data_IF_794308940420
#
_entry.id   IF_794308940420
#
_cell.length_a   1.000
_cell.length_b   1.000
_cell.length_c   1.000
_cell.angle_alpha   90.00
_cell.angle_beta   90.00
_cell.angle_gamma   90.00
#
_symmetry.space_group_name_H-M   'P 1'
#
loop_
_entity.id
_entity.type
_entity.pdbx_description
1 polymer ?
#
# COMPACT_ATOMS: atom_id res chain seq x y z
N UNK A 1 6.92 -1.65 4.62
CA UNK A 1 6.69 0.05 4.85
C UNK A 1 7.72 0.49 4.55
N UNK A 2 7.52 2.09 4.22
CA UNK A 2 8.59 2.60 4.07
C UNK A 2 8.51 4.46 4.30
N UNK A 3 9.11 4.84 5.14
CA UNK A 3 8.89 6.13 5.04
C UNK A 3 10.09 7.27 5.21
N UNK A 4 9.73 8.04 4.78
CA UNK A 4 10.31 9.18 4.76
C UNK A 4 11.58 9.25 6.35
N UNK A 5 12.64 9.78 6.66
CA UNK A 5 13.31 9.99 7.92
C UNK A 5 13.44 11.30 8.98
N UNK A 6 12.28 12.19 8.10
CA UNK A 6 12.19 13.51 8.55
C UNK A 6 10.70 13.45 9.85
N UNK A 7 11.52 14.29 10.61
CA UNK A 7 10.92 14.06 11.68
C UNK A 7 10.96 16.27 12.00
N UNK A 8 9.87 17.18 11.75
CA UNK A 8 10.07 18.56 12.05
C UNK A 8 11.22 18.56 10.57
N UNK A 9 11.88 19.59 11.48
CA UNK A 9 13.44 19.52 10.58
C UNK A 9 14.23 18.79 10.80
N UNK A 10 14.31 17.90 11.38
CA UNK A 10 15.45 17.11 11.35
C UNK A 10 15.26 15.87 10.61
N UNK A 11 16.67 15.09 10.25
CA UNK A 11 16.75 13.96 9.19
C UNK A 11 17.03 13.02 10.41
N UNK A 12 16.34 12.46 10.88
CA UNK A 12 17.06 10.76 11.79
C UNK A 12 17.74 9.62 11.51
N UNK A 13 18.72 9.04 12.11
CA UNK A 13 19.24 7.50 11.80
C UNK A 13 18.88 6.34 12.30
N UNK A 14 18.12 5.68 11.46
CA UNK A 14 16.95 4.50 11.61
C UNK A 14 17.84 3.35 12.34
N UNK A 15 17.89 2.47 12.76
CA UNK A 15 19.13 1.49 13.22
C UNK A 15 18.02 0.12 14.28
N UNK A 16 18.30 -1.28 13.77
CA UNK A 16 17.82 -2.79 14.28
C UNK A 16 18.11 -1.83 15.91
N UNK A 17 16.95 -2.48 16.91
CA UNK A 17 17.56 -2.01 18.36
C UNK A 17 18.17 -3.36 18.66
N UNK A 18 17.03 -4.70 18.14
CA UNK A 18 17.34 -6.25 18.43
C UNK A 18 16.01 -6.31 19.88
N UNK A 19 15.56 -5.42 19.71
CA UNK A 19 14.01 -5.50 20.64
C UNK A 19 12.86 -5.55 19.65
N UNK A 20 11.84 -6.19 20.59
CA UNK A 20 10.76 -6.79 20.19
C UNK A 20 9.38 -6.05 20.85
N UNK A 21 8.56 -5.49 20.43
CA UNK A 21 7.50 -5.22 20.82
C UNK A 21 6.09 -5.70 20.49
N UNK A 22 5.18 -6.83 20.51
CA UNK A 22 4.39 -7.99 19.57
C UNK A 22 4.76 -8.46 18.81
N UNK A 23 5.90 -8.96 18.84
CA UNK A 23 6.68 -9.54 18.09
C UNK A 23 7.28 -8.84 16.58
N UNK A 24 6.96 -7.62 16.95
CA UNK A 24 7.54 -6.47 16.00
C UNK A 24 8.71 -5.58 15.92
N UNK A 25 9.50 -5.82 15.59
CA UNK A 25 10.57 -5.36 15.15
C UNK A 25 10.57 -3.82 16.07
N UNK A 26 11.65 -3.32 17.28
CA UNK A 26 11.38 -2.01 17.39
C UNK A 26 12.85 -1.64 16.53
N UNK A 27 13.07 -0.18 15.81
CA UNK A 27 13.68 0.69 15.47
C UNK A 27 14.11 1.51 16.29
N UNK A 28 15.92 1.78 16.46
CA UNK A 28 16.27 2.80 17.31
C UNK A 28 16.89 4.25 16.48
N UNK A 29 16.24 5.15 16.35
CA UNK A 29 17.13 6.75 16.18
C UNK A 29 18.92 6.51 17.13
N UNK A 30 19.85 6.77 16.26
CA UNK A 30 21.34 6.72 16.94
C UNK A 30 21.38 8.08 17.32
N UNK A 31 20.88 8.56 17.08
CA UNK A 31 21.01 9.91 17.42
C UNK A 31 20.39 10.38 18.80
N UNK A 32 19.33 10.77 18.84
CA UNK A 32 18.29 10.68 20.10
C UNK A 32 17.87 9.86 20.99
N UNK A 33 18.37 8.01 20.76
CA UNK A 33 18.13 6.71 21.18
C UNK A 33 16.52 6.38 21.25
N UNK A 34 15.74 7.20 20.89
CA UNK A 34 14.18 7.12 20.78
C UNK A 34 13.95 5.85 20.28
N UNK A 35 13.07 5.15 20.50
CA UNK A 35 12.46 4.00 19.87
C UNK A 35 11.05 3.98 18.93
N UNK A 36 11.67 3.53 18.03
CA UNK A 36 10.28 3.35 16.95
C UNK A 36 9.02 2.29 16.82
N UNK A 37 8.49 2.51 16.78
CA UNK A 37 7.50 1.26 16.71
C UNK A 37 7.85 0.95 14.22
N UNK A 38 8.28 0.15 13.75
CA UNK A 38 8.86 -0.07 12.38
C UNK A 38 7.20 -0.59 11.53
N UNK A 39 6.10 -0.48 12.92
CA UNK A 39 4.37 -0.74 11.92
C UNK A 39 3.97 0.34 11.98
N UNK A 40 3.94 1.11 12.93
CA UNK A 40 3.08 2.30 13.27
C UNK A 40 4.06 3.83 12.71
N UNK A 41 5.53 3.74 12.41
CA UNK A 41 6.25 5.05 11.85
C UNK A 41 6.15 5.51 13.70
N UNK A 42 5.63 5.44 14.43
CA UNK A 42 5.72 6.14 16.06
C UNK A 42 7.04 6.23 17.05
N UNK A 43 7.11 7.08 17.23
CA UNK A 43 7.88 6.98 18.13
C UNK A 43 7.62 6.42 19.72
N UNK A 44 7.80 5.51 20.54
CA UNK A 44 6.88 4.99 21.33
C UNK A 44 7.83 5.87 22.87
N UNK A 45 9.05 5.55 22.77
CA UNK A 45 9.87 6.07 23.98
C UNK A 45 11.13 6.87 23.39
N UNK A 46 11.72 7.62 24.41
CA UNK A 46 12.81 9.25 24.25
C UNK A 46 12.30 10.24 23.66
N UNK A 47 13.60 10.66 23.45
CA UNK A 47 12.78 12.40 23.27
C UNK A 47 11.93 12.42 22.30
N UNK A 48 11.80 11.92 21.61
CA UNK A 48 10.98 12.08 20.50
C UNK A 48 9.56 11.37 20.53
N UNK A 49 9.24 10.74 21.83
CA UNK A 49 7.90 9.73 21.91
C UNK A 49 6.85 11.12 21.57
N UNK A 50 5.75 10.19 20.62
CA UNK A 50 4.58 10.40 19.95
C UNK A 50 4.97 11.24 18.97
N UNK A 51 5.76 11.50 18.07
CA UNK A 51 6.39 11.64 17.07
C UNK A 51 5.70 10.60 15.98
N UNK A 52 5.35 10.96 14.83
CA UNK A 52 5.51 9.62 13.48
C UNK A 52 6.44 10.22 12.26
N UNK A 53 6.59 9.29 11.84
CA UNK A 53 7.03 9.49 10.25
C UNK A 53 6.34 9.38 9.03
N UNK A 54 6.31 10.32 8.07
CA UNK A 54 5.74 10.02 6.97
C UNK A 54 6.12 8.79 6.61
N UNK A 55 4.65 8.14 5.94
CA UNK A 55 4.80 7.03 5.09
C UNK A 55 4.81 7.08 3.74
N UNK A 56 5.38 6.68 2.82
CA UNK A 56 5.88 6.58 1.72
C UNK A 56 4.84 5.51 0.92
N UNK A 57 4.20 5.39 -0.29
CA UNK A 57 3.66 4.61 -1.05
C UNK A 57 4.46 3.52 -1.39
N UNK A 58 4.62 2.22 -1.08
CA UNK A 58 5.40 0.81 -1.83
C UNK A 58 4.35 -0.22 -1.85
N UNK A 59 5.48 -0.97 -2.88
CA UNK A 59 5.45 -2.11 -3.61
C UNK A 59 5.38 -3.15 -2.86
N UNK A 60 4.75 -4.11 -3.05
CA UNK A 60 4.97 -5.36 -3.40
C UNK A 60 4.57 -6.44 -4.70
N UNK A 61 5.39 -6.67 -5.08
CA UNK A 61 4.94 -7.11 -7.21
C UNK A 61 6.25 -8.35 -7.07
N UNK A 62 5.85 -8.83 -8.24
CA UNK A 62 7.02 -9.50 -8.67
C UNK A 62 8.05 -8.71 -9.86
N UNK A 63 9.62 -9.04 -9.68
CA UNK A 63 10.41 -8.49 -10.44
C UNK A 63 9.57 -8.37 -12.16
N UNK A 64 9.07 -8.88 -12.39
CA UNK A 64 8.99 -9.01 -14.10
C UNK A 64 7.81 -7.79 -14.21
N UNK A 65 6.96 -7.89 -13.26
CA UNK A 65 5.33 -6.81 -13.50
C UNK A 65 6.45 -5.68 -13.23
N UNK A 66 7.10 -5.21 -11.89
CA UNK A 66 7.83 -4.16 -12.01
C UNK A 66 8.76 -3.33 -13.24
N UNK A 67 9.32 -4.48 -13.75
CA UNK A 67 10.45 -4.31 -15.01
C UNK A 67 9.85 -4.27 -16.28
N UNK A 68 8.53 -4.64 -16.51
CA UNK A 68 7.82 -4.18 -17.61
C UNK A 68 7.15 -2.99 -17.34
N UNK A 69 7.22 -2.20 -16.29
CA UNK A 69 6.65 -0.81 -16.03
C UNK A 69 7.46 -0.16 -16.05
N UNK A 70 9.11 -0.35 -15.11
CA UNK A 70 9.74 0.67 -15.32
C UNK A 70 11.36 -0.30 -15.62
N UNK A 71 11.30 -0.66 -17.28
CA UNK A 71 12.75 -1.32 -17.61
C UNK A 71 14.48 -0.54 -17.66
N UNK A 72 13.75 0.75 -16.65
CA UNK A 72 15.59 1.44 -16.31
C UNK A 72 15.83 1.04 -14.80
N UNK A 73 14.58 0.25 -13.92
CA UNK A 73 15.22 -0.03 -12.72
C UNK A 73 16.05 -0.94 -12.58
N UNK A 74 17.19 -0.33 -11.86
CA UNK A 74 18.35 -1.73 -10.90
C UNK A 74 17.85 -1.84 -9.99
N UNK A 75 18.45 -3.02 -9.63
CA UNK A 75 18.23 -4.03 -8.76
C UNK A 75 19.68 -3.82 -7.79
N UNK A 76 19.24 -4.09 -6.55
CA UNK A 76 20.98 -4.29 -5.52
C UNK A 76 20.88 -5.44 -5.37
N UNK A 77 21.72 -5.80 -6.38
CA UNK A 77 22.20 -7.92 -6.33
C UNK A 77 22.79 -7.71 -5.06
N UNK A 78 22.63 -8.40 -3.99
CA UNK A 78 23.82 -8.77 -2.88
C UNK A 78 23.60 -10.54 -2.68
N UNK A 79 24.68 -10.99 -2.14
CA UNK A 79 24.87 -12.76 -2.28
C UNK A 79 24.06 -13.20 -1.40
N UNK A 80 23.10 -12.70 -0.56
CA UNK A 80 21.94 -13.59 0.78
C UNK A 80 20.84 -12.96 -0.12
N UNK A 81 20.27 -12.42 -1.45
CA UNK A 81 19.30 -12.75 -2.17
C UNK A 81 18.76 -14.05 -2.51
N UNK A 82 16.99 -14.32 -1.96
CA UNK A 82 16.75 -15.75 -2.44
C UNK A 82 16.46 -15.56 -3.82
N UNK A 83 16.73 -16.50 -4.71
CA UNK A 83 16.39 -16.55 -6.31
C UNK A 83 14.62 -17.47 -6.71
N UNK A 84 14.23 -17.22 -5.15
CA UNK A 84 12.91 -17.63 -5.22
C UNK A 84 11.64 -16.79 -4.32
N UNK A 85 11.24 -16.05 -5.19
CA UNK A 85 9.86 -15.26 -4.53
C UNK A 85 8.88 -16.74 -4.34
N UNK A 86 8.72 -17.36 -3.49
CA UNK A 86 7.77 -17.84 -3.23
C UNK A 86 6.34 -17.84 -2.85
N UNK A 87 5.52 -17.96 -4.22
CA UNK A 87 4.22 -17.28 -4.18
C UNK A 87 3.27 -18.20 -2.83
N UNK A 88 4.01 -19.00 -1.76
CA UNK A 88 3.32 -19.38 -0.57
C UNK A 88 2.35 -18.70 -0.32
N UNK A 89 2.61 -17.25 -0.05
CA UNK A 89 1.44 -16.21 0.12
C UNK A 89 -0.09 -16.56 -0.17
N UNK A 90 -0.25 -16.90 -1.55
CA UNK A 90 -1.33 -17.35 -2.26
C UNK A 90 -1.64 -18.60 -1.76
N UNK A 91 -0.86 -19.59 -1.11
CA UNK A 91 -1.43 -20.95 -0.80
C UNK A 91 -3.01 -20.74 -0.09
N UNK A 92 -3.08 -19.34 0.82
CA UNK A 92 -4.27 -19.05 1.86
C UNK A 92 -4.48 -17.72 1.66
N UNK A 93 -4.84 -16.99 0.64
CA UNK A 93 -5.27 -15.16 0.44
C UNK A 93 -6.10 -15.08 2.00
N UNK A 94 -7.02 -16.22 2.51
CA UNK A 94 -7.57 -15.18 3.60
C UNK A 94 -7.03 -14.89 4.96
N UNK A 95 -5.48 -15.31 4.96
CA UNK A 95 -4.53 -14.60 5.25
C UNK A 95 -4.31 -13.14 5.51
N UNK A 96 -4.11 -12.77 4.50
CA UNK A 96 -3.99 -11.20 4.54
C UNK A 96 -4.90 -10.48 4.25
N UNK A 97 -4.63 -9.19 4.38
CA UNK A 97 -5.46 -8.17 3.61
C UNK A 97 -4.27 -6.52 3.31
N UNK A 98 -5.21 -6.07 2.43
CA UNK A 98 -4.40 -4.51 1.95
C UNK A 98 -5.07 -3.47 2.73
N UNK A 99 -4.01 -3.18 3.35
CA UNK A 99 -4.60 -2.45 4.33
C UNK A 99 -3.87 -0.78 4.59
N UNK A 100 -4.79 0.35 4.72
CA UNK A 100 -4.91 1.63 5.07
C UNK A 100 -5.09 2.42 6.02
N UNK A 101 -4.44 3.22 6.54
CA UNK A 101 -5.32 4.32 7.20
C UNK A 101 -5.67 5.61 6.47
N UNK A 102 -6.96 6.00 6.65
CA UNK A 102 -7.16 7.06 5.91
C UNK A 102 -7.66 8.34 7.31
N UNK A 103 -7.83 9.36 7.43
CA UNK A 103 -8.66 10.58 8.07
C UNK A 103 -8.61 9.77 9.70
N UNK A 104 -7.53 9.02 10.02
CA UNK A 104 -7.54 8.26 11.67
C UNK A 104 -8.07 7.01 11.57
N UNK A 105 -9.00 6.72 10.78
CA UNK A 105 -9.57 5.35 10.37
C UNK A 105 -8.82 4.69 9.65
N UNK A 106 -8.59 3.12 10.20
CA UNK A 106 -8.14 2.25 9.70
C UNK A 106 -8.79 1.07 9.01
N UNK A 107 -8.77 1.10 7.68
CA UNK A 107 -9.57 -0.19 6.77
C UNK A 107 -8.66 -1.72 6.46
N UNK A 108 -9.40 -2.15 6.03
CA UNK A 108 -8.62 -3.69 5.51
C UNK A 108 -9.18 -4.06 4.27
N UNK A 109 -9.12 -4.60 3.38
CA UNK A 109 -9.66 -5.23 2.11
C UNK A 109 -8.98 -6.80 1.95
N UNK A 110 -10.30 -7.53 2.23
CA UNK A 110 -9.11 -9.52 2.23
C UNK A 110 -8.39 -9.90 0.71
N UNK A 111 -8.03 -10.13 0.63
CA UNK A 111 -6.90 -11.19 -0.66
C UNK A 111 -7.84 -11.51 -1.67
N UNK A 112 -8.87 -12.22 -0.70
CA UNK A 112 -9.72 -13.39 -1.55
C UNK A 112 -10.76 -13.08 -1.90
N UNK A 113 -11.73 -11.60 -1.39
CA UNK A 113 -12.44 -10.89 -2.18
C UNK A 113 -11.34 -10.14 -3.04
N UNK A 114 -10.70 -9.24 -3.29
CA UNK A 114 -9.72 -8.99 -4.16
C UNK A 114 -9.61 -9.57 -5.19
N UNK A 115 -8.92 -10.81 -4.99
CA UNK A 115 -9.22 -11.50 -6.04
C UNK A 115 -10.41 -12.29 -7.10
N UNK A 116 -11.38 -11.60 -6.50
CA UNK A 116 -12.78 -11.51 -7.00
C UNK A 116 -13.17 -10.08 -7.76
N UNK A 117 -12.60 -9.43 -6.83
CA UNK A 117 -13.39 -7.69 -7.58
C UNK A 117 -11.86 -6.93 -6.95
N UNK A 118 -11.09 -7.26 -8.66
CA UNK A 118 -9.55 -6.84 -8.60
C UNK A 118 -9.31 -5.01 -9.06
N UNK A 119 -10.68 -4.82 -9.15
CA UNK A 119 -10.94 -3.20 -9.21
C UNK A 119 -12.35 -2.92 -7.76
N UNK A 120 -12.07 -2.18 -7.21
CA UNK A 120 -12.99 -1.72 -5.60
C UNK A 120 -12.90 -0.69 -5.48
N UNK A 121 -14.01 0.03 -5.77
CA UNK A 121 -14.41 1.57 -5.38
C UNK A 121 -15.05 1.65 -4.09
N UNK A 122 -14.49 2.76 -3.74
CA UNK A 122 -14.23 2.79 -2.12
C UNK A 122 -15.39 4.04 -2.11
N UNK A 123 -16.34 4.56 -1.52
CA UNK A 123 -16.69 5.77 -0.71
C UNK A 123 -16.73 5.99 0.40
N UNK A 124 -15.09 6.53 0.68
CA UNK A 124 -14.70 6.92 2.33
C UNK A 124 -15.66 8.38 2.40
N UNK A 125 -15.97 8.44 3.73
CA UNK A 125 -16.82 9.79 3.76
C UNK A 125 -15.85 11.31 3.20
N UNK A 126 -14.62 11.50 3.30
CA UNK A 126 -14.24 12.86 2.59
C UNK A 126 -13.51 12.72 1.03
N UNK A 127 -13.06 11.50 0.77
CA UNK A 127 -12.32 11.09 -0.47
C UNK A 127 -12.75 10.01 -0.80
N UNK A 128 -13.56 10.01 -1.90
CA UNK A 128 -13.10 8.69 -3.18
C UNK A 128 -11.87 8.01 -3.12
N UNK A 129 -11.84 6.43 -2.73
CA UNK A 129 -10.61 5.65 -3.64
C UNK A 129 -10.79 4.54 -4.42
N UNK A 130 -9.95 4.06 -4.74
CA UNK A 130 -9.98 2.44 -5.81
C UNK A 130 -8.97 1.78 -5.56
N UNK A 131 -8.73 0.62 -4.82
CA UNK A 131 -8.07 -0.39 -4.62
C UNK A 131 -7.97 -1.07 -5.68
N UNK A 132 -6.75 -1.87 -6.38
CA UNK A 132 -6.53 -1.98 -7.23
C UNK A 132 -5.71 -3.64 -6.89
N UNK A 133 -6.12 -4.84 -7.69
CA UNK A 133 -5.40 -5.56 -7.26
C UNK A 133 -5.12 -6.72 -8.61
N UNK A 134 -3.70 -6.74 -8.72
CA UNK A 134 -3.34 -7.70 -10.09
C UNK A 134 -3.15 -9.34 -9.07
N UNK A 135 -3.80 -10.29 -10.13
CA UNK A 135 -3.34 -11.34 -9.57
C UNK A 135 -1.89 -11.98 -9.78
N UNK A 136 -1.24 -12.02 -11.05
CA UNK A 136 -0.58 -12.05 -11.59
C UNK A 136 0.69 -11.33 -10.71
N UNK A 137 0.97 -10.76 -10.68
CA UNK A 137 1.88 -9.95 -9.62
C UNK A 137 1.85 -9.44 -8.71
N UNK A 138 0.50 -9.69 -7.99
CA UNK A 138 0.54 -9.79 -6.59
C UNK A 138 0.13 -8.23 -5.88
N UNK A 139 0.30 -7.52 -6.61
CA UNK A 139 0.15 -6.26 -6.47
C UNK A 139 -1.23 -5.89 -5.89
N UNK A 140 -1.24 -4.68 -4.95
CA UNK A 140 -2.30 -3.93 -4.65
C UNK A 140 -2.19 -2.67 -4.39
N UNK A 141 -2.74 -1.81 -5.19
CA UNK A 141 -3.05 -0.46 -4.92
C UNK A 141 -4.10 0.43 -4.16
N UNK A 142 -3.70 1.59 -3.48
CA UNK A 142 -4.94 2.42 -3.45
C UNK A 142 -4.47 3.73 -4.02
N UNK A 143 -5.54 3.75 -4.73
CA UNK A 143 -5.89 5.37 -5.83
C UNK A 143 -6.45 6.28 -4.60
N UNK A 144 -6.10 7.50 -5.02
CA UNK A 144 -7.40 8.53 -5.08
C UNK A 144 -8.11 8.51 -6.37
N UNK A 145 -9.50 8.40 -5.93
CA UNK A 145 -10.40 8.23 -7.21
C UNK A 145 -10.54 9.84 -8.07
N UNK A 146 -9.76 10.95 -7.30
CA UNK A 146 -10.23 11.97 -8.21
C UNK A 146 -9.44 12.93 -8.85
N UNK A 147 -9.94 12.88 -9.94
CA UNK A 147 -8.47 13.51 -11.06
C UNK A 147 -9.36 14.82 -11.34
N UNK A 148 -8.75 16.25 -11.85
CA UNK A 148 -8.54 17.73 -11.86
C UNK A 148 -10.30 17.48 -11.88
N UNK A 149 -10.15 17.61 -10.18
CA UNK A 149 -11.82 17.94 -9.40
C UNK A 149 -12.74 17.19 -9.54
N UNK A 150 -12.92 16.05 -10.27
CA UNK A 150 -13.75 14.81 -10.91
C UNK A 150 -13.27 13.48 -9.85
N UNK A 151 -14.55 13.05 -9.36
CA UNK A 151 -14.86 11.67 -8.83
C UNK A 151 -14.72 10.63 -9.95
N UNK A 152 -14.17 9.90 -10.27
CA UNK A 152 -14.22 8.81 -10.61
C UNK A 152 -14.75 7.41 -10.44
N UNK A 153 -15.21 6.50 -11.07
CA UNK A 153 -15.57 5.49 -10.68
C UNK A 153 -15.18 4.22 -11.53
N UNK A 154 -14.47 3.13 -11.21
CA UNK A 154 -13.83 2.65 -12.12
C UNK A 154 -14.73 1.16 -12.26
N UNK A 155 -14.21 0.06 -13.01
CA UNK A 155 -14.57 -0.93 -13.38
C UNK A 155 -13.73 -1.81 -14.44
N UNK A 156 -13.81 -2.86 -14.01
CA UNK A 156 -12.59 -4.05 -14.81
C UNK A 156 -13.56 -4.75 -15.84
N UNK A 157 -12.93 -4.95 -16.96
CA UNK A 157 -13.24 -6.14 -18.62
C UNK A 157 -13.11 -7.03 -18.24
N UNK A 158 -13.70 -8.10 -18.90
CA UNK A 158 -13.42 -9.36 -18.94
C UNK A 158 -12.13 -10.14 -18.96
N UNK A 159 -11.16 -8.61 -19.45
CA UNK A 159 -9.53 -9.26 -19.66
C UNK A 159 -8.65 -8.32 -18.31
N UNK A 160 -9.24 -8.03 -17.06
CA UNK A 160 -9.01 -7.22 -16.17
C UNK A 160 -8.19 -6.35 -16.58
N UNK A 161 -8.67 -5.40 -17.82
CA UNK A 161 -8.47 -4.08 -17.97
C UNK A 161 -9.22 -2.92 -17.20
N UNK A 162 -8.84 -1.40 -16.43
CA UNK A 162 -9.71 -0.93 -15.86
C UNK A 162 -10.27 0.47 -16.47
N UNK A 163 -11.21 0.59 -16.75
CA UNK A 163 -11.90 1.73 -17.37
C UNK A 163 -12.55 2.70 -16.07
N UNK A 164 -12.61 3.89 -16.24
CA UNK A 164 -13.70 4.85 -15.46
C UNK A 164 -15.11 4.58 -16.29
N UNK A 165 -15.73 4.93 -15.52
CA UNK A 165 -17.24 5.15 -15.93
C UNK A 165 -18.08 6.16 -16.85
N UNK A 166 -17.27 7.10 -16.25
CA UNK A 166 -17.30 8.81 -16.69
C UNK A 166 -16.90 8.79 -18.44
N UNK A 167 -15.99 8.83 -18.47
CA UNK A 167 -15.55 8.79 -19.85
C UNK A 167 -14.90 7.72 -20.61
N UNK A 168 -14.66 6.80 -20.21
CA UNK A 168 -14.62 5.15 -20.89
C UNK A 168 -12.99 5.20 -20.83
N UNK A 169 -12.17 6.24 -20.41
CA UNK A 169 -10.54 5.98 -20.62
C UNK A 169 -10.07 5.01 -19.89
N UNK A 170 -9.36 4.06 -20.65
CA UNK A 170 -8.69 3.28 -19.97
C UNK A 170 -7.49 3.56 -19.14
N UNK A 171 -7.21 2.82 -18.18
CA UNK A 171 -5.98 2.62 -16.94
C UNK A 171 -5.19 1.66 -16.64
N UNK A 172 -4.27 1.97 -16.79
CA UNK A 172 -2.67 0.60 -15.89
C UNK A 172 -3.44 1.01 -14.92
N UNK A 173 -3.92 -0.27 -14.14
CA UNK A 173 -4.38 -0.60 -12.72
C UNK A 173 -3.25 -0.96 -11.90
N UNK A 174 -1.76 -0.92 -12.32
CA UNK A 174 -0.56 -1.31 -11.66
C UNK A 174 0.09 0.33 -11.23
N UNK A 175 -0.25 1.19 -12.26
CA UNK A 175 0.72 2.36 -12.27
C UNK A 175 -0.59 3.56 -12.29
N UNK A 176 -1.43 3.32 -12.09
CA UNK A 176 -2.70 4.45 -12.29
C UNK A 176 -2.53 5.28 -13.66
N UNK A 177 -1.56 5.27 -14.53
CA UNK A 177 -2.00 5.99 -15.24
C UNK A 177 -3.03 5.33 -16.57
N UNK A 178 -3.83 6.94 -17.11
CA UNK A 178 -4.45 6.23 -18.34
C UNK A 178 -3.71 6.28 -19.16
N UNK A 179 -4.08 5.76 -20.11
CA UNK A 179 -3.01 4.70 -21.36
C UNK A 179 -3.67 5.13 -22.69
N UNK A 180 -5.29 5.27 -22.59
CA UNK A 180 -6.29 5.58 -23.66
C UNK A 180 -7.18 5.76 -23.34
N UNK A 181 -7.90 6.85 -24.43
CA UNK A 181 -8.74 7.89 -23.94
C UNK A 181 -8.70 9.27 -23.66
N UNK A 182 -10.24 9.71 -23.01
CA UNK A 182 -10.17 11.41 -22.97
C UNK A 182 -8.99 11.69 -22.30
N UNK A 183 -9.03 11.09 -20.86
CA UNK A 183 -7.95 11.22 -19.57
C UNK A 183 -6.46 10.94 -20.07
N UNK A 184 -6.22 10.46 -21.21
CA UNK A 184 -4.57 10.00 -21.62
C UNK A 184 -3.69 10.60 -21.11
N UNK A 185 -2.73 9.94 -20.56
CA UNK A 185 -1.29 10.89 -19.86
C UNK A 185 -1.99 11.08 -18.48
N UNK A 186 -2.84 11.63 -18.12
CA UNK A 186 -3.13 11.51 -16.39
C UNK A 186 -3.03 10.41 -15.87
N UNK A 187 -2.37 10.65 -14.48
CA UNK A 187 -2.35 9.34 -13.27
C UNK A 187 -3.11 10.29 -12.31
N UNK A 188 -3.25 9.00 -11.40
CA UNK A 188 -4.23 8.86 -10.35
C UNK A 188 -3.30 8.59 -9.18
N UNK A 189 -3.22 9.74 -8.01
CA UNK A 189 -2.47 9.76 -7.11
C UNK A 189 -2.39 8.65 -5.87
N UNK A 190 -1.18 7.87 -6.09
CA UNK A 190 -1.07 6.70 -5.22
C UNK A 190 -1.08 7.25 -3.60
N UNK A 191 -1.62 6.49 -2.77
CA UNK A 191 -1.98 6.76 -1.36
C UNK A 191 -0.99 5.51 -0.77
N UNK A 192 -0.92 5.66 0.83
CA UNK A 192 -0.32 4.51 1.64
C UNK A 192 -1.41 3.62 1.68
N UNK A 193 -0.90 2.24 1.12
CA UNK A 193 -1.61 0.80 1.59
C UNK A 193 -0.28 0.18 1.55
N UNK A 194 -0.70 -0.89 2.70
CA UNK A 194 0.44 -1.63 2.59
C UNK A 194 -0.26 -3.49 2.66
N UNK A 195 0.51 -4.22 2.86
CA UNK A 195 -0.22 -5.53 3.29
C UNK A 195 0.27 -6.18 4.26
N UNK A 196 -0.85 -6.85 4.88
CA UNK A 196 -0.40 -7.32 6.58
C UNK A 196 -0.95 -8.54 6.59
N UNK A 197 -0.62 -9.47 7.08
CA UNK A 197 -1.38 -10.73 8.37
C UNK A 197 -2.71 -9.81 8.50
N UNK A 198 -3.76 -10.53 8.01
CA UNK A 198 -5.22 -9.85 8.50
C UNK A 198 -4.74 -9.50 10.14
N UNK A 199 -4.63 -11.47 11.17
CA UNK A 199 -4.56 -11.14 12.42
C UNK A 199 -3.58 -9.87 13.10
N UNK A 200 -2.40 -9.63 12.48
CA UNK A 200 -1.29 -8.11 12.84
C UNK A 200 -2.32 -7.03 12.22
N UNK A 201 -2.76 -6.90 11.44
CA UNK A 201 -3.61 -5.29 11.31
C UNK A 201 -4.79 -5.58 12.37
N UNK A 202 -5.48 -6.50 12.68
CA UNK A 202 -6.27 -5.94 13.43
C UNK A 202 -5.83 -6.29 14.95
N UNK A 203 -4.61 -6.73 15.06
CA UNK A 203 -4.23 -6.47 16.78
C UNK A 203 -3.45 -4.98 16.83
N UNK A 204 -3.31 -4.48 15.61
CA UNK A 204 -2.68 -2.81 16.24
C UNK A 204 -3.37 -1.96 15.45
N UNK A 205 -4.68 -2.33 15.26
CA UNK A 205 -6.06 -1.65 14.36
C UNK A 205 -6.95 -2.41 14.72
N UNK A 206 -7.20 -2.05 16.34
CA UNK A 206 -8.52 -3.10 16.68
C UNK A 206 -9.81 -2.34 16.19
N UNK A 207 -9.50 -1.04 15.77
CA UNK A 207 -11.15 -0.21 15.45
C UNK A 207 -11.13 -0.33 13.63
N UNK A 208 -10.31 -1.27 13.27
CA UNK A 208 -10.30 -1.45 11.42
C UNK A 208 -11.67 -1.96 11.12
N UNK A 209 -12.20 -1.13 10.10
CA UNK A 209 -13.56 -1.29 9.30
C UNK A 209 -12.60 -2.21 7.74
N UNK A 210 -13.54 -3.54 8.06
CA UNK A 210 -13.45 -4.93 6.73
C UNK A 210 -14.18 -3.94 5.93
N UNK A 211 -14.06 -3.77 4.67
CA UNK A 211 -14.45 -3.08 3.46
C UNK A 211 -15.22 -4.36 2.45
N UNK A 212 -15.65 -4.05 1.76
CA UNK A 212 -15.91 -4.48 0.44
C UNK A 212 -17.06 -4.04 -0.62
N UNK A 213 -17.29 -4.91 -2.04
CA UNK A 213 -17.68 -4.21 -2.98
C UNK A 213 -18.97 -3.84 -2.53
N UNK A 214 -19.42 -2.67 -2.62
CA UNK A 214 -21.20 -1.89 -2.47
C UNK A 214 -21.79 -3.08 -2.71
N UNK A 215 -22.91 -3.12 -1.79
CA UNK A 215 -24.11 -4.16 -1.93
C UNK A 215 -25.21 -3.39 -3.24
#
# INVERSE_FOLDING_TARGET
>A
MVYTRKVGDRTINLAVSGMLWNRSLIMIDEETKSLWSHLLGEALKGPLKGSELEALPAEMVTWEAWKREHPQTTVLNISRTSRNYVKDFYRNPSRFVFAWVKDAQPYAAGFDMLLKNPVLNLKLEKSPVVVTFDKESTAAHLFSSEVDDRSLMFVADKQGRMHDMQTGTTWNSNTGVAVEGKLKGKTLKQLVGIVSYANTWKKFHPNSKTVGPSE
#
